data_IF_839056086896
#
_entry.id   IF_839056086896
#
_cell.length_a   1.000
_cell.length_b   1.000
_cell.length_c   1.000
_cell.angle_alpha   90.00
_cell.angle_beta   90.00
_cell.angle_gamma   90.00
#
_symmetry.space_group_name_H-M   'P 1'
#
loop_
_entity.id
_entity.type
_entity.pdbx_description
1 polymer ?
#
# COMPACT_ATOMS: atom_id res chain seq x y z
N UNK A 1 -7.38 0.60 -5.90
CA UNK A 1 -6.38 0.74 -5.35
C UNK A 1 -5.04 0.50 -6.54
N UNK A 2 -4.00 1.20 -6.51
CA UNK A 2 -2.58 1.32 -7.40
C UNK A 2 -1.83 0.43 -6.97
N UNK A 3 -0.78 -0.10 -7.97
CA UNK A 3 0.41 -0.94 -7.37
C UNK A 3 1.37 -0.40 -7.31
N UNK A 4 2.03 -1.14 -5.62
CA UNK A 4 3.66 -0.47 -5.53
C UNK A 4 4.50 -0.36 -6.76
N UNK A 5 4.53 -1.24 -7.47
CA UNK A 5 5.59 -1.04 -8.93
C UNK A 5 5.43 0.41 -9.74
N UNK A 6 4.28 1.12 -9.72
CA UNK A 6 3.23 2.24 -10.30
C UNK A 6 3.36 3.63 -9.50
N UNK A 7 3.22 3.46 -8.59
CA UNK A 7 3.30 4.60 -7.31
C UNK A 7 3.67 3.77 -5.85
N UNK A 8 5.05 5.10 -5.71
CA UNK A 8 5.82 5.14 -4.16
C UNK A 8 4.68 5.29 -3.01
N UNK A 9 3.46 6.58 -3.08
CA UNK A 9 2.14 6.50 -2.36
C UNK A 9 1.82 5.29 -2.19
N UNK A 10 1.80 4.25 -3.10
CA UNK A 10 0.89 2.37 -2.61
C UNK A 10 1.92 1.85 -2.11
N UNK A 11 3.09 1.87 -2.63
CA UNK A 11 3.96 1.33 -1.98
C UNK A 11 4.26 1.68 -0.31
N UNK A 12 3.95 2.88 0.31
CA UNK A 12 4.32 3.24 1.68
C UNK A 12 3.16 2.51 2.08
N UNK A 13 1.79 2.96 1.28
CA UNK A 13 0.57 2.14 2.05
C UNK A 13 0.96 0.61 2.37
N UNK A 14 0.83 -0.22 1.16
CA UNK A 14 1.31 -1.67 1.61
C UNK A 14 2.48 -2.03 2.10
N UNK A 15 3.25 -1.34 2.24
CA UNK A 15 4.54 -1.56 3.43
C UNK A 15 4.00 -0.91 5.08
N UNK A 16 3.04 0.09 5.05
CA UNK A 16 3.24 0.35 6.42
C UNK A 16 1.71 -0.73 6.50
N UNK A 17 1.24 -1.07 5.66
CA UNK A 17 0.01 -2.51 6.19
C UNK A 17 1.21 -3.98 6.91
N UNK A 18 2.00 -3.99 6.04
CA UNK A 18 3.30 -5.18 5.96
C UNK A 18 3.94 -4.86 7.85
N UNK A 19 3.92 -4.25 8.27
CA UNK A 19 4.83 -3.60 8.92
C UNK A 19 3.66 -3.84 9.76
N UNK A 20 2.60 -3.50 10.35
CA UNK A 20 2.03 -3.19 11.29
C UNK A 20 1.15 -4.33 11.45
N UNK A 21 1.31 -5.44 10.40
CA UNK A 21 0.41 -6.69 10.62
C UNK A 21 1.45 -7.88 10.48
N UNK A 22 2.51 -7.48 10.12
CA UNK A 22 3.80 -8.31 10.16
C UNK A 22 3.73 -9.02 8.37
N UNK A 23 4.28 -9.70 7.88
CA UNK A 23 4.64 -10.18 6.54
C UNK A 23 3.65 -10.81 6.02
N UNK A 24 3.75 -12.20 6.76
CA UNK A 24 2.18 -13.34 6.36
C UNK A 24 1.41 -12.69 6.43
N UNK A 25 0.60 -12.29 7.93
CA UNK A 25 -0.64 -11.62 8.16
C UNK A 25 -1.17 -10.30 6.92
N UNK A 26 -0.12 -9.56 6.79
CA UNK A 26 -0.30 -8.41 5.89
C UNK A 26 -0.48 -8.96 4.54
N UNK A 27 0.25 -9.60 3.97
CA UNK A 27 -0.04 -10.19 2.73
C UNK A 27 -1.43 -11.26 2.49
N UNK A 28 -1.82 -11.89 3.49
CA UNK A 28 -3.30 -12.37 3.71
C UNK A 28 -4.32 -11.28 3.44
N UNK A 29 -3.98 -10.06 3.98
CA UNK A 29 -5.40 -9.12 4.34
C UNK A 29 -4.80 -8.55 2.99
N UNK A 30 -4.24 -8.46 2.36
CA UNK A 30 -4.20 -8.05 0.64
C UNK A 30 -4.71 -8.78 -0.13
N UNK A 31 -4.49 -9.92 -0.30
CA UNK A 31 -4.68 -11.13 -1.07
C UNK A 31 -6.12 -11.21 -1.08
N UNK A 32 -6.65 -11.23 -0.16
CA UNK A 32 -8.19 -11.44 0.67
C UNK A 32 -9.18 -10.07 0.06
N UNK A 33 -8.31 -8.98 0.49
CA UNK A 33 -9.29 -7.53 -0.31
C UNK A 33 -8.91 -8.05 -2.13
N UNK A 34 -8.01 -8.21 -2.63
CA UNK A 34 -7.48 -8.42 -4.04
C UNK A 34 -9.08 -8.80 -5.15
N UNK A 35 -9.90 -9.99 -4.46
CA UNK A 35 -10.76 -10.47 -4.37
C UNK A 35 -11.79 -9.62 -5.03
N UNK A 36 -12.32 -8.49 -4.26
CA UNK A 36 -12.67 -7.48 -4.39
C UNK A 36 -12.65 -6.23 -5.15
N UNK A 37 -11.25 -6.02 -5.59
CA UNK A 37 -10.56 -5.30 -6.48
C UNK A 37 -11.32 -4.88 -8.09
N UNK A 38 -11.85 -3.93 -8.01
CA UNK A 38 -12.35 -3.64 -9.39
C UNK A 38 -11.28 -3.09 -10.89
N UNK A 39 -10.50 -2.93 -10.03
CA UNK A 39 -9.01 -2.31 -11.41
C UNK A 39 -8.08 -1.58 -10.39
N UNK A 40 -6.73 -2.27 -11.26
CA UNK A 40 -5.25 -1.53 -10.43
C UNK A 40 -5.28 -0.53 -11.23
N UNK A 41 -5.09 0.65 -10.75
CA UNK A 41 -5.08 2.35 -11.09
C UNK A 41 -3.63 2.31 -11.57
N UNK A 42 -2.93 3.60 -12.73
CA UNK A 42 -1.72 3.57 -13.20
C UNK A 42 -0.81 4.30 -12.20
N UNK A 43 -1.72 5.25 -11.52
CA UNK A 43 -1.31 5.99 -10.39
C UNK A 43 -2.12 6.18 -9.29
N UNK A 44 -1.74 6.62 -7.76
CA UNK A 44 -2.14 6.93 -6.79
C UNK A 44 -3.39 7.76 -6.95
N UNK A 45 -3.19 8.73 -7.40
CA UNK A 45 -4.35 9.89 -7.56
C UNK A 45 -5.73 9.73 -8.06
N UNK A 46 -5.24 8.54 -9.12
CA UNK A 46 -6.61 8.20 -9.56
C UNK A 46 -7.72 7.14 -9.38
N UNK A 47 -7.18 6.98 -7.79
CA UNK A 47 -7.90 5.85 -7.11
C UNK A 47 -9.02 6.87 -6.82
N UNK A 48 -8.86 8.12 -6.28
CA UNK A 48 -10.01 8.99 -5.81
C UNK A 48 -11.04 9.16 -6.87
N UNK A 49 -10.19 9.70 -8.47
CA UNK A 49 -11.30 9.35 -9.60
C UNK A 49 -11.95 8.68 -9.66
N UNK A 50 -11.61 7.35 -9.69
CA UNK A 50 -12.41 6.43 -9.69
C UNK A 50 -13.80 5.82 -8.75
N UNK A 51 -13.55 6.78 -7.88
CA UNK A 51 -14.54 5.98 -6.38
C UNK A 51 -15.35 7.47 -7.09
N UNK A 52 -14.91 8.67 -6.97
CA UNK A 52 -16.03 10.29 -7.54
C UNK A 52 -16.62 9.86 -8.67
N UNK A 53 -16.03 8.96 -9.59
CA UNK A 53 -17.17 8.84 -10.82
C UNK A 53 -17.76 7.22 -10.97
N UNK A 54 -17.96 6.57 -9.63
CA UNK A 54 -18.67 5.65 -9.19
C UNK A 54 -18.13 4.35 -9.85
N UNK A 55 -17.17 4.47 -10.43
CA UNK A 55 -16.35 3.07 -11.16
C UNK A 55 -16.10 2.36 -9.93
N UNK A 56 -15.54 2.61 -8.45
CA UNK A 56 -15.61 2.01 -7.55
C UNK A 56 -16.01 2.63 -6.21
N UNK A 57 -16.27 1.78 -5.13
CA UNK A 57 -17.53 2.59 -3.75
C UNK A 57 -16.38 3.26 -3.17
N UNK A 58 -14.75 2.08 -3.03
CA UNK A 58 -14.08 2.58 -1.98
C UNK A 58 -12.59 2.22 -2.30
N UNK A 59 -11.69 2.96 -1.91
CA UNK A 59 -10.14 2.84 -2.16
C UNK A 59 -9.18 3.42 -1.37
N UNK A 60 -8.11 2.62 -1.46
CA UNK A 60 -7.01 3.23 -0.54
C UNK A 60 -6.48 4.49 -0.97
N UNK A 61 -6.31 5.24 -0.26
CA UNK A 61 -5.62 6.87 -1.07
C UNK A 61 -4.97 7.32 0.26
N UNK A 62 -4.36 8.32 -0.06
CA UNK A 62 -3.66 9.04 1.24
C UNK A 62 -4.42 10.52 1.57
N UNK A 63 -4.69 11.13 2.66
CA UNK A 63 -5.60 12.43 2.61
C UNK A 63 -5.43 13.28 1.79
N UNK A 64 -3.78 14.03 1.58
CA UNK A 64 -3.64 15.10 0.68
C UNK A 64 -4.59 14.77 -0.93
N UNK A 65 -4.96 13.63 -1.40
CA UNK A 65 -5.51 13.39 -2.76
C UNK A 65 -6.89 13.61 -2.27
N UNK A 66 -7.38 12.92 -1.18
CA UNK A 66 -9.28 12.48 -1.18
C UNK A 66 -9.10 13.96 -0.71
N UNK A 67 -8.58 15.03 0.26
CA UNK A 67 -9.10 16.28 0.53
C UNK A 67 -9.25 17.34 -0.67
N UNK A 68 -8.53 16.96 -1.80
CA UNK A 68 -9.14 17.59 -2.68
C UNK A 68 -10.53 17.25 -3.36
N UNK A 69 -11.26 16.56 -2.94
CA UNK A 69 -12.49 16.28 -3.45
C UNK A 69 -13.21 15.96 -2.39
N UNK A 70 -13.02 16.32 -1.18
CA UNK A 70 -14.44 16.33 -0.45
C UNK A 70 -14.74 17.83 -0.46
N UNK A 71 -14.93 18.33 -1.36
CA UNK A 71 -16.06 19.38 -1.41
C UNK A 71 -17.42 18.75 -1.49
N UNK A 72 -17.21 17.60 -2.13
CA UNK A 72 -18.58 16.68 -2.52
C UNK A 72 -18.90 15.87 -1.60
N UNK A 73 -20.40 16.42 -0.82
CA UNK A 73 -20.52 15.88 0.41
C UNK A 73 -21.07 14.35 0.48
N UNK A 74 -20.85 13.57 -1.06
CA UNK A 74 -21.18 12.29 -0.98
C UNK A 74 -19.89 11.65 -1.34
N UNK A 75 -18.55 12.20 -0.37
CA UNK A 75 -17.31 11.19 -0.27
C UNK A 75 -17.03 11.55 1.15
N UNK A 76 -15.83 10.16 1.41
CA UNK A 76 -15.79 10.47 3.11
C UNK A 76 -14.81 10.31 2.97
N UNK A 77 -13.47 10.74 3.74
CA UNK A 77 -11.86 9.85 3.85
C UNK A 77 -11.92 9.90 5.72
N UNK A 78 -11.49 7.90 5.46
CA UNK A 78 -11.02 7.76 6.96
C UNK A 78 -10.04 6.90 6.76
N UNK A 79 -9.12 7.65 8.01
CA UNK A 79 -7.96 6.86 8.39
C UNK A 79 -8.42 5.46 8.88
N UNK A 80 -7.40 4.84 8.73
CA UNK A 80 -7.06 3.51 8.92
C UNK A 80 -6.97 3.84 10.50
N UNK A 81 -7.64 2.71 11.23
CA UNK A 81 -6.89 2.68 13.26
C UNK A 81 -5.80 3.01 13.20
N UNK A 82 -4.63 2.41 12.57
CA UNK A 82 -3.10 2.39 13.20
C UNK A 82 -2.50 3.49 12.05
N UNK A 83 -2.97 3.68 11.28
CA UNK A 83 -2.56 4.83 9.84
C UNK A 83 -1.45 5.68 10.85
N UNK A 84 -0.41 6.29 10.21
CA UNK A 84 0.77 6.91 11.13
C UNK A 84 1.43 8.75 9.69
N UNK A 85 1.69 8.82 10.22
CA UNK A 85 2.65 9.91 9.38
C UNK A 85 3.26 9.79 8.48
N UNK A 86 3.27 9.90 7.39
CA UNK A 86 4.41 9.50 6.09
C UNK A 86 4.97 10.98 6.09
N UNK A 87 6.56 11.41 6.30
CA UNK A 87 6.58 12.96 5.59
C UNK A 87 7.20 13.27 4.61
N UNK A 88 7.17 14.35 4.08
CA UNK A 88 7.14 14.94 2.75
C UNK A 88 8.65 15.18 2.86
N UNK A 89 9.78 14.25 2.52
CA UNK A 89 11.43 14.54 2.71
C UNK A 89 11.41 15.77 1.38
N UNK A 90 12.87 16.71 1.48
CA UNK A 90 13.40 17.58 0.64
C UNK A 90 14.85 17.25 1.12
N UNK A 91 15.53 17.14 -0.21
CA UNK A 91 17.18 16.87 -0.14
C UNK A 91 17.57 18.03 -0.72
N UNK A 92 19.21 18.12 -0.47
CA UNK A 92 19.99 18.98 -1.45
C UNK A 92 21.04 17.53 -2.21
N UNK A 93 20.78 18.26 -3.70
CA UNK A 93 21.67 17.23 -4.77
C UNK A 93 22.80 17.52 -4.61
N UNK A 94 24.27 16.31 -4.71
CA UNK A 94 25.54 16.27 -4.19
C UNK A 94 25.94 17.25 -5.34
N UNK A 95 25.20 17.75 -6.55
CA UNK A 95 25.76 18.55 -7.95
C UNK A 95 25.11 19.92 -7.93
N UNK A 96 24.74 20.57 -6.68
CA UNK A 96 23.60 22.10 -6.44
C UNK A 96 24.90 23.24 -6.99
N UNK A 97 24.58 23.62 -7.58
CA UNK A 97 25.32 24.98 -7.98
C UNK A 97 25.23 26.19 -6.94
N UNK A 98 24.34 25.95 -6.03
CA UNK A 98 23.59 26.75 -5.02
C UNK A 98 23.42 26.06 -3.32
N UNK A 99 24.13 25.45 -3.24
CA UNK A 99 24.19 25.00 -1.79
C UNK A 99 23.88 25.53 -0.52
N UNK A 100 23.81 26.56 -0.45
CA UNK A 100 23.93 27.33 0.64
C UNK A 100 22.85 27.94 0.71
N UNK A 101 22.02 28.60 -0.35
CA UNK A 101 20.62 28.89 -1.18
C UNK A 101 19.63 27.56 -0.89
N UNK A 102 20.04 26.10 -1.36
CA UNK A 102 19.40 25.50 -1.29
C UNK A 102 18.95 25.31 0.58
N UNK A 103 19.92 24.69 1.28
CA UNK A 103 19.86 24.61 2.65
C UNK A 103 19.45 25.90 3.55
N UNK A 104 19.31 27.00 3.13
CA UNK A 104 18.58 28.18 3.28
C UNK A 104 16.92 28.42 2.97
N UNK A 105 17.03 27.53 2.11
CA UNK A 105 15.44 27.06 1.19
C UNK A 105 14.48 26.14 2.12
N UNK A 106 15.62 24.90 2.85
CA UNK A 106 15.31 24.37 3.36
C UNK A 106 14.70 24.78 4.96
N UNK A 107 15.78 25.69 5.34
CA UNK A 107 15.74 26.23 6.48
C UNK A 107 14.15 26.88 6.57
N UNK A 108 13.94 27.64 6.07
CA UNK A 108 12.90 28.71 5.14
C UNK A 108 11.73 27.52 5.69
N UNK A 109 11.52 26.42 5.28
CA UNK A 109 10.30 25.27 5.03
C UNK A 109 10.40 24.53 6.00
N UNK A 110 11.25 24.35 7.05
CA UNK A 110 11.37 24.06 8.25
C UNK A 110 11.01 24.81 9.57
N UNK A 111 10.86 26.33 8.99
CA UNK A 111 10.93 27.83 10.34
C UNK A 111 8.88 27.69 10.33
N UNK A 112 8.80 28.02 11.55
CA UNK A 112 7.25 28.29 11.45
C UNK A 112 6.44 28.67 10.90
N UNK A 113 7.23 29.74 9.88
CA UNK A 113 6.62 30.20 8.98
C UNK A 113 6.53 29.32 7.20
N UNK A 114 7.56 28.55 7.54
CA UNK A 114 7.21 27.94 6.45
C UNK A 114 6.02 26.71 6.06
N UNK A 115 5.90 26.36 7.83
CA UNK A 115 5.27 25.36 8.25
C UNK A 115 3.62 25.83 8.06
N UNK A 116 3.16 26.94 8.56
CA UNK A 116 2.53 27.36 8.65
C UNK A 116 1.78 27.74 6.76
N UNK A 117 2.76 28.13 6.00
CA UNK A 117 2.34 28.24 4.76
C UNK A 117 2.31 26.99 4.16
N UNK A 118 2.53 25.73 4.34
CA UNK A 118 2.51 24.32 4.46
C UNK A 118 1.06 23.88 4.61
N UNK A 119 1.22 24.49 5.77
CA UNK A 119 -0.17 23.63 6.55
C UNK A 119 -1.87 24.44 5.83
N UNK A 120 -1.20 25.81 5.20
CA UNK A 120 -2.47 26.30 4.95
C UNK A 120 -2.84 25.74 3.27
N UNK A 121 -2.06 25.39 2.62
CA UNK A 121 -2.48 24.48 1.22
C UNK A 121 -3.89 24.02 1.13
N UNK A 122 -4.50 24.17 0.07
CA UNK A 122 -5.67 23.25 -0.05
C UNK A 122 -5.40 21.43 -0.23
N UNK A 123 -4.07 21.41 -0.21
CA UNK A 123 -3.73 20.19 -0.49
C UNK A 123 -3.93 19.10 0.95
N UNK A 124 -3.71 19.73 1.91
CA UNK A 124 -3.71 19.54 3.43
C UNK A 124 -3.22 18.66 3.82
N UNK A 125 -1.76 19.17 3.90
CA UNK A 125 -1.17 18.55 4.28
C UNK A 125 -0.61 18.82 5.92
N UNK A 126 -0.14 18.11 6.33
CA UNK A 126 -0.13 18.67 8.32
C UNK A 126 1.50 18.96 8.22
N UNK A 127 1.66 19.90 8.91
CA UNK A 127 2.98 20.47 9.09
C UNK A 127 3.72 19.20 10.18
N UNK A 128 4.96 19.62 10.49
CA UNK A 128 5.36 18.30 11.40
C UNK A 128 5.50 19.15 13.06
N UNK A 129 5.25 20.26 13.32
CA UNK A 129 5.14 21.39 14.17
C UNK A 129 3.66 20.79 14.49
N UNK A 130 2.93 20.53 15.70
CA UNK A 130 1.73 20.73 16.33
C UNK A 130 0.84 21.69 15.76
N UNK A 131 0.30 21.78 15.17
CA UNK A 131 -1.14 22.78 15.13
C UNK A 131 -1.63 23.19 16.49
N UNK A 132 -2.19 24.34 15.75
CA UNK A 132 -2.78 25.42 17.29
C UNK A 132 -3.98 24.44 18.02
N UNK A 133 -4.26 24.42 19.00
CA UNK A 133 -5.20 23.20 19.83
C UNK A 133 -6.28 23.86 19.90
N UNK A 134 -7.12 24.87 19.08
CA UNK A 134 -8.17 25.18 18.61
C UNK A 134 -8.87 24.83 16.69
N UNK A 135 -7.31 24.30 16.60
CA UNK A 135 -7.55 23.98 14.65
C UNK A 135 -8.44 22.67 14.97
N UNK A 136 -9.60 22.09 13.92
CA UNK A 136 -10.22 21.24 13.82
C UNK A 136 -9.15 19.97 13.64
N UNK A 137 -8.22 20.37 12.94
CA UNK A 137 -7.06 19.63 12.47
C UNK A 137 -6.01 18.63 13.23
N UNK A 138 -6.35 19.15 14.76
CA UNK A 138 -5.37 19.82 15.94
C UNK A 138 -5.12 17.76 16.59
N UNK A 139 -6.54 17.54 16.64
CA UNK A 139 -6.33 15.81 17.12
C UNK A 139 -6.14 14.92 16.58
N UNK A 140 -6.29 15.06 14.62
CA UNK A 140 -5.85 13.67 13.89
C UNK A 140 -4.60 14.09 13.86
N UNK A 141 -3.94 15.43 13.26
CA UNK A 141 -2.27 15.28 13.74
C UNK A 141 -1.75 14.90 15.01
N UNK A 142 -2.09 15.03 16.05
CA UNK A 142 -1.43 14.92 17.20
C UNK A 142 -1.80 13.25 17.41
N UNK A 143 -2.94 12.12 16.44
CA UNK A 143 -3.09 10.67 16.58
C UNK A 143 -2.11 10.40 15.35
N UNK A 144 -1.74 11.04 14.59
CA UNK A 144 -0.68 10.45 13.41
C UNK A 144 0.46 10.41 13.41
N UNK A 145 1.10 11.28 14.39
CA UNK A 145 2.41 11.82 14.75
C UNK A 145 2.73 10.77 15.88
N UNK A 146 1.60 10.92 16.76
CA UNK A 146 2.12 9.96 18.27
C UNK A 146 2.23 8.29 17.37
N UNK A 147 1.89 8.03 16.15
CA UNK A 147 1.79 6.50 15.60
C UNK A 147 3.93 6.60 15.44
N UNK A 148 4.16 4.94 15.75
CA UNK A 148 5.57 4.77 15.09
C UNK A 148 5.93 4.80 13.94
N UNK A 149 6.93 5.87 13.58
CA UNK A 149 7.05 5.71 12.08
C UNK A 149 7.58 4.67 11.82
N UNK A 150 7.15 4.45 10.03
CA UNK A 150 7.70 2.79 9.74
C UNK A 150 9.55 3.04 9.48
N UNK A 151 9.94 1.71 9.54
CA UNK A 151 10.81 1.19 9.13
C UNK A 151 11.45 1.74 7.97
N UNK A 152 11.71 3.23 7.53
CA UNK A 152 12.35 3.34 6.28
C UNK A 152 13.32 2.44 5.66
N UNK A 153 14.09 2.49 6.14
CA UNK A 153 15.52 1.03 6.02
C UNK A 153 14.90 0.17 5.05
N UNK A 154 13.58 -0.79 6.20
CA UNK A 154 13.89 -1.67 5.73
C UNK A 154 12.64 -1.77 4.25
N UNK A 155 11.96 -0.63 3.83
CA UNK A 155 10.97 -0.13 2.98
C UNK A 155 12.01 0.08 2.25
N UNK A 156 13.21 0.62 1.51
CA UNK A 156 13.99 0.57 0.84
C UNK A 156 14.93 -0.13 0.15
N UNK A 157 14.97 -1.10 1.19
CA UNK A 157 15.73 -2.29 1.16
C UNK A 157 14.82 -3.48 0.12
N UNK A 158 13.57 -3.49 0.83
CA UNK A 158 12.55 -4.74 0.27
C UNK A 158 12.01 -4.24 -1.11
N UNK A 159 12.27 -2.92 -1.36
CA UNK A 159 10.83 -2.50 -2.30
C UNK A 159 10.99 -3.29 -3.38
N UNK A 160 11.94 -3.44 -4.25
CA UNK A 160 12.02 -4.46 -5.09
C UNK A 160 11.26 -5.79 -5.10
N UNK A 161 11.39 -6.37 -4.37
CA UNK A 161 10.82 -7.50 -3.54
C UNK A 161 8.98 -7.13 -3.60
N UNK A 162 8.95 -6.13 -2.90
CA UNK A 162 7.49 -5.93 -2.57
C UNK A 162 6.74 -5.68 -4.16
N UNK A 163 7.29 -4.58 -4.97
CA UNK A 163 6.63 -4.05 -5.70
C UNK A 163 6.55 -5.71 -7.11
N UNK A 164 7.67 -6.35 -7.31
CA UNK A 164 7.49 -7.49 -7.71
C UNK A 164 6.47 -8.56 -7.87
N UNK A 165 6.71 -9.47 -6.29
CA UNK A 165 6.18 -10.00 -5.45
C UNK A 165 4.28 -9.07 -5.48
N UNK A 166 4.19 -7.81 -5.64
CA UNK A 166 2.64 -7.70 -5.46
C UNK A 166 2.37 -7.72 -6.83
N UNK A 167 2.78 -6.92 -7.74
CA UNK A 167 2.26 -7.53 -9.06
C UNK A 167 1.99 -9.04 -10.01
N UNK A 168 2.95 -10.20 -9.37
CA UNK A 168 2.85 -11.40 -9.67
C UNK A 168 1.84 -11.89 -9.34
N UNK A 169 1.80 -11.58 -7.71
CA UNK A 169 0.60 -12.24 -6.75
C UNK A 169 -0.78 -11.44 -7.29
N UNK A 170 -0.95 -10.58 -7.25
CA UNK A 170 -1.94 -9.74 -7.50
C UNK A 170 -2.18 -8.45 -8.79
N UNK A 171 -1.84 -7.70 -9.42
CA UNK A 171 -1.57 -7.13 -11.09
C UNK A 171 -1.92 -7.88 -12.11
N UNK A 172 -0.88 -8.63 -11.95
CA UNK A 172 -1.03 -9.56 -13.24
C UNK A 172 -1.68 -11.03 -13.41
N UNK A 173 -2.44 -11.11 -12.08
CA UNK A 173 -3.47 -12.77 -11.94
C UNK A 173 -4.93 -11.82 -11.73
N UNK A 174 -5.50 -10.45 -11.68
CA UNK A 174 -6.32 -10.09 -10.67
C UNK A 174 -7.54 -10.68 -11.33
N UNK A 175 -7.88 -11.09 -12.48
CA UNK A 175 -9.32 -11.53 -12.94
C UNK A 175 -9.26 -12.87 -12.46
N UNK A 176 -8.42 -13.98 -12.14
CA UNK A 176 -8.14 -15.08 -11.72
C UNK A 176 -8.61 -15.05 -10.14
N UNK A 177 -8.03 -13.88 -9.29
CA UNK A 177 -8.20 -13.99 -7.77
C UNK A 177 -9.52 -13.56 -7.72
N UNK A 178 -10.18 -12.71 -8.66
CA UNK A 178 -11.73 -12.42 -8.35
C UNK A 178 -12.38 -13.71 -8.71
N UNK A 179 -12.02 -14.41 -9.76
CA UNK A 179 -12.97 -15.48 -10.03
C UNK A 179 -12.99 -16.76 -9.02
N UNK A 180 -11.74 -16.58 -8.12
CA UNK A 180 -11.85 -17.66 -7.21
C UNK A 180 -11.51 -17.36 -6.10
N UNK A 181 -12.26 -16.05 -5.52
CA UNK A 181 -13.04 -15.34 -4.50
C UNK A 181 -14.05 -15.40 -4.29
N UNK A 182 -15.30 -15.13 -6.20
CA UNK A 182 -15.88 -15.42 -5.62
C UNK A 182 -16.78 -16.90 -6.26
N UNK A 183 -15.77 -17.65 -6.30
CA UNK A 183 -16.15 -19.22 -6.38
C UNK A 183 -16.27 -19.81 -4.86
N UNK A 184 -15.09 -19.20 -3.64
CA UNK A 184 -15.18 -19.20 -2.45
C UNK A 184 -16.02 -18.95 -1.76
N UNK A 185 -16.59 -17.81 -1.58
CA UNK A 185 -17.58 -16.90 -1.40
C UNK A 185 -18.53 -17.39 -1.41
N UNK A 186 -19.72 -18.01 -2.82
CA UNK A 186 -20.40 -18.67 -3.01
C UNK A 186 -20.52 -20.46 -2.53
N UNK A 187 -19.33 -20.83 -2.55
CA UNK A 187 -18.90 -21.93 -1.30
C UNK A 187 -19.53 -21.71 -0.44
N UNK A 188 -18.89 -20.88 0.42
CA UNK A 188 -19.02 -20.64 2.01
C UNK A 188 -20.78 -19.98 2.38
N UNK A 189 -21.19 -19.34 1.72
CA UNK A 189 -22.90 -19.00 1.29
C UNK A 189 -23.54 -20.22 1.58
N UNK A 190 -23.16 -21.27 0.47
CA UNK A 190 -23.77 -22.43 0.19
C UNK A 190 -24.02 -23.38 1.22
N UNK A 191 -22.56 -23.35 1.66
CA UNK A 191 -22.34 -24.58 3.28
C UNK A 191 -22.54 -23.78 4.74
N UNK A 192 -22.90 -22.54 4.15
CA UNK A 192 -23.27 -21.91 5.84
C UNK A 192 -22.01 -21.44 6.81
N UNK A 193 -20.53 -21.89 6.49
CA UNK A 193 -19.60 -21.83 7.22
C UNK A 193 -18.17 -21.15 6.46
N UNK A 194 -17.60 -20.87 6.89
CA UNK A 194 -15.78 -20.22 6.72
C UNK A 194 -15.22 -21.78 6.02
N UNK A 195 -14.55 -21.70 4.97
CA UNK A 195 -13.27 -22.65 4.44
C UNK A 195 -12.11 -21.96 4.46
N UNK A 196 -11.39 -22.46 5.90
CA UNK A 196 -10.18 -21.62 5.99
C UNK A 196 -8.77 -22.87 5.40
N UNK A 197 -8.92 -23.68 5.20
CA UNK A 197 -8.20 -24.51 3.93
C UNK A 197 -7.97 -24.26 2.55
N UNK A 198 -9.46 -23.06 2.23
CA UNK A 198 -9.25 -22.90 0.94
C UNK A 198 -8.56 -21.85 0.85
N UNK A 199 -9.32 -20.81 1.77
CA UNK A 199 -8.59 -19.05 2.15
C UNK A 199 -7.17 -19.74 2.49
N UNK A 200 -6.60 -20.13 3.14
CA UNK A 200 -4.95 -20.50 3.03
C UNK A 200 -4.52 -20.34 1.65
N UNK A 201 -4.70 -21.47 1.04
CA UNK A 201 -4.31 -21.70 -0.20
C UNK A 201 -4.29 -19.94 -1.48
N UNK A 202 -5.72 -19.49 -0.98
CA UNK A 202 -5.95 -18.43 -1.98
C UNK A 202 -4.92 -17.07 -1.43
N UNK A 203 -4.58 -17.41 -0.44
CA UNK A 203 -3.72 -16.42 0.19
C UNK A 203 -1.76 -16.55 0.87
N UNK A 204 -1.76 -17.84 0.78
CA UNK A 204 -0.54 -18.28 0.32
C UNK A 204 0.05 -17.06 -0.46
N UNK A 205 1.52 -17.16 0.22
CA UNK A 205 3.08 -16.09 -0.62
C UNK A 205 4.06 -17.33 -0.45
N UNK A 206 4.95 -17.38 -1.77
CA UNK A 206 6.32 -18.11 -1.73
C UNK A 206 7.63 -17.08 -1.05
N UNK A 207 7.32 -16.10 -0.05
CA UNK A 207 8.34 -15.46 0.63
C UNK A 207 8.02 -15.45 1.60
N UNK A 208 9.10 -16.09 2.95
CA UNK A 208 8.77 -15.79 4.42
C UNK A 208 9.26 -14.56 4.90
N UNK A 209 9.02 -14.13 6.11
CA UNK A 209 9.11 -12.94 6.26
C UNK A 209 11.00 -13.05 6.43
N UNK A 210 11.35 -14.19 7.43
CA UNK A 210 12.66 -14.36 7.16
C UNK A 210 13.53 -13.72 5.96
N UNK A 211 13.08 -14.29 4.59
CA UNK A 211 13.45 -13.97 3.34
C UNK A 211 13.40 -12.40 2.99
N UNK A 212 11.92 -12.02 3.39
CA UNK A 212 11.56 -10.48 3.43
C UNK A 212 12.35 -9.72 3.49
N UNK A 213 13.61 -10.00 4.67
CA UNK A 213 14.01 -8.87 5.76
C UNK A 213 15.72 -9.71 5.61
N UNK A 214 16.12 -10.36 4.85
CA UNK A 214 17.25 -10.89 4.31
C UNK A 214 17.79 -10.34 3.26
N UNK A 215 19.40 -9.71 3.66
CA UNK A 215 20.24 -8.26 3.16
C UNK A 215 20.77 -9.58 1.63
N UNK A 216 20.98 -10.72 1.90
CA UNK A 216 21.33 -11.54 0.99
C UNK A 216 20.01 -11.87 -0.27
N UNK A 217 19.07 -12.58 0.14
CA UNK A 217 17.51 -12.48 -0.64
C UNK A 217 18.33 -11.72 -1.38
N UNK A 218 17.63 -9.95 -0.83
CA UNK A 218 17.55 -9.13 -1.82
C UNK A 218 18.18 -8.47 -2.30
N UNK A 219 19.06 -8.70 -2.18
CA UNK A 219 20.02 -8.88 -3.27
C UNK A 219 20.12 -9.34 -4.99
N UNK A 220 19.08 -10.69 -5.04
CA UNK A 220 18.90 -11.06 -6.32
C UNK A 220 17.48 -10.60 -6.73
N UNK A 221 16.96 -9.78 -6.20
CA UNK A 221 16.21 -8.70 -6.93
C UNK A 221 16.88 -7.17 -7.28
N UNK A 222 18.25 -7.39 -7.16
CA UNK A 222 18.82 -6.33 -8.31
C UNK A 222 19.25 -6.82 -9.70
N UNK A 223 19.72 -7.87 -9.50
CA UNK A 223 19.92 -8.34 -11.02
C UNK A 223 18.92 -9.12 -11.70
N UNK A 224 19.00 -8.71 -12.83
CA UNK A 224 18.06 -8.85 -13.45
C UNK A 224 17.65 -10.72 -13.95
N UNK A 225 18.88 -11.22 -14.22
CA UNK A 225 18.46 -12.41 -14.67
C UNK A 225 17.83 -13.11 -13.30
N UNK A 226 18.36 -13.43 -12.30
CA UNK A 226 18.12 -13.84 -10.86
C UNK A 226 16.58 -13.23 -10.12
N UNK A 227 16.22 -11.99 -10.67
CA UNK A 227 14.81 -11.28 -10.44
C UNK A 227 13.74 -12.08 -11.70
N UNK A 228 14.42 -12.76 -12.46
CA UNK A 228 13.24 -13.27 -13.20
C UNK A 228 12.87 -14.71 -13.07
N UNK A 229 14.26 -15.43 -12.43
CA UNK A 229 14.11 -16.89 -12.44
C UNK A 229 12.51 -16.53 -11.17
N UNK A 230 13.68 -15.67 -9.73
CA UNK A 230 12.68 -15.79 -8.95
C UNK A 230 11.02 -15.67 -9.34
N UNK A 231 10.65 -14.51 -10.34
CA UNK A 231 9.83 -14.38 -10.44
C UNK A 231 8.58 -15.53 -10.88
N UNK A 232 9.32 -16.51 -11.84
CA UNK A 232 9.07 -17.34 -12.59
C UNK A 232 8.69 -18.41 -11.76
N UNK A 233 9.55 -18.68 -10.22
CA UNK A 233 8.91 -19.29 -9.65
C UNK A 233 7.82 -19.10 -8.70
N UNK A 234 7.69 -17.93 -8.33
CA UNK A 234 6.30 -17.41 -8.01
C UNK A 234 5.01 -17.70 -9.01
N UNK A 235 5.65 -17.02 -10.14
CA UNK A 235 3.82 -17.37 -10.68
C UNK A 235 4.04 -19.12 -10.95
N UNK A 236 4.44 -19.70 -10.51
CA UNK A 236 4.68 -21.22 -10.88
C UNK A 236 4.15 -21.49 -9.32
N UNK A 237 4.49 -21.13 -7.86
CA UNK A 237 3.67 -21.48 -6.73
C UNK A 237 2.06 -20.82 -6.98
N UNK A 238 1.62 -19.23 -7.26
CA UNK A 238 0.62 -19.03 -7.59
C UNK A 238 -0.42 -19.57 -8.22
N UNK A 239 0.02 -20.40 -9.65
CA UNK A 239 -0.50 -21.35 -10.37
C UNK A 239 -0.90 -22.44 -10.05
N UNK A 240 -0.06 -22.98 -8.55
CA UNK A 240 -0.30 -24.43 -8.02
C UNK A 240 -1.38 -24.23 -7.10
N UNK A 241 -0.88 -22.63 -6.11
CA UNK A 241 -2.02 -23.08 -5.39
C UNK A 241 -3.32 -22.63 -5.57
N UNK A 242 -3.72 -21.72 -6.87
CA UNK A 242 -4.74 -21.97 -7.24
C UNK A 242 -5.51 -22.71 -8.10
N UNK A 243 -4.68 -24.01 -8.20
CA UNK A 243 -5.23 -25.45 -9.05
C UNK A 243 -5.55 -26.19 -7.63
N UNK A 244 -4.89 -26.23 -6.57
CA UNK A 244 -5.19 -26.99 -5.56
C UNK A 244 -6.56 -25.86 -4.83
N UNK A 245 -6.74 -24.83 -4.60
CA UNK A 245 -7.87 -24.43 -4.02
C UNK A 245 -9.18 -24.73 -5.45
N UNK A 246 -8.77 -24.32 -6.75
CA UNK A 246 -9.99 -25.22 -7.47
C UNK A 246 -10.50 -26.31 -7.34
N UNK A 247 -9.50 -27.50 -6.91
CA UNK A 247 -9.55 -28.79 -6.78
C UNK A 247 -10.75 -29.00 -5.21
N UNK A 248 -10.39 -28.61 -4.33
CA UNK A 248 -10.94 -28.37 -3.26
C UNK A 248 -12.64 -27.77 -3.18
N UNK A 249 -12.60 -26.74 -4.18
CA UNK A 249 -13.84 -26.01 -4.20
C UNK A 249 -14.78 -26.82 -5.40
N UNK A 250 -14.11 -28.17 -6.08
CA UNK A 250 -14.80 -29.09 -7.03
C UNK A 250 -15.46 -30.07 -6.05
N UNK A 251 -14.62 -30.44 -5.19
CA UNK A 251 -14.58 -31.69 -3.74
C UNK A 251 -15.74 -31.50 -2.93
N UNK A 252 -16.49 -29.74 -2.71
CA UNK A 252 -17.37 -29.73 -2.33
C UNK A 252 -18.62 -28.80 -2.67
N UNK A 253 -18.48 -29.95 -4.62
CA UNK A 253 -20.15 -29.60 -5.09
C UNK A 253 -20.70 -31.04 -4.87
#
# INVERSE_FOLDING_TARGET
MSSPSRSDTSHLMVESLLQQRGWQSGWQTMLSAAGNLITISSRSFGVADKVKSGLGSVGPIIDNYANLLLDDPHLAFHYFPQAAASPTYIAVTSNSHYPAEARRFIQFLLSPQGQRVLADTSTGKYPVVPLPADSPRFAQQQKLLQRPPLNYSLILQRQRLVQKLFDTAISFRLSQLKDAWKALHGAESRLKRPLPEIRALLTAIPVTQAQSEDPQYLKQFAARSESEQQVMEWQLFFQQQQRKAIKALEELK
#
